data_IF_609185878936
#
_entry.id   IF_609185878936
#
_cell.length_a   1.000
_cell.length_b   1.000
_cell.length_c   1.000
_cell.angle_alpha   90.00
_cell.angle_beta   90.00
_cell.angle_gamma   90.00
#
_symmetry.space_group_name_H-M   'P 1'
#
loop_
_entity.id
_entity.type
_entity.pdbx_description
1 polymer ?
#
# COMPACT_ATOMS: atom_id res chain seq x y z
N UNK A 1 -8.50 -11.55 2.17
CA UNK A 1 -8.68 -10.35 2.99
C UNK A 1 -8.09 -8.96 2.64
N UNK A 2 -8.73 -7.91 2.79
CA UNK A 2 -8.02 -6.49 2.23
C UNK A 2 -6.94 -6.03 3.25
N UNK A 3 -6.09 -5.46 3.39
CA UNK A 3 -5.03 -4.99 4.16
C UNK A 3 -4.55 -3.82 3.46
N UNK A 4 -4.47 -2.75 3.87
CA UNK A 4 -3.49 -0.95 2.90
C UNK A 4 -2.59 -1.15 3.87
N UNK A 5 -1.40 -0.98 3.63
CA UNK A 5 0.27 -0.76 3.66
C UNK A 5 0.75 0.71 3.20
N UNK A 6 1.09 1.22 4.48
CA UNK A 6 1.91 2.45 3.93
C UNK A 6 3.57 2.01 4.60
N UNK A 7 4.18 2.59 3.60
CA UNK A 7 5.67 2.22 3.75
C UNK A 7 6.25 3.96 3.77
N UNK A 8 7.43 3.80 4.39
CA UNK A 8 7.96 4.90 4.10
C UNK A 8 9.38 4.82 2.86
N UNK A 9 10.21 5.82 2.39
CA UNK A 9 10.74 5.82 1.23
C UNK A 9 11.66 5.39 1.26
N UNK A 10 12.16 4.14 2.52
CA UNK A 10 12.92 3.28 2.54
C UNK A 10 12.68 2.04 2.08
N UNK A 11 11.47 1.52 2.57
CA UNK A 11 10.46 0.78 2.21
C UNK A 11 10.34 0.13 3.55
N UNK A 12 10.21 0.83 4.82
CA UNK A 12 9.92 0.37 5.98
C UNK A 12 8.18 0.34 6.47
N UNK A 13 7.53 -0.73 6.79
CA UNK A 13 6.14 -0.51 6.83
C UNK A 13 5.34 0.38 7.94
N UNK A 14 5.05 1.92 7.94
CA UNK A 14 4.98 2.74 9.04
C UNK A 14 3.72 2.36 9.48
N UNK A 15 2.46 2.10 8.23
CA UNK A 15 0.95 1.56 8.91
C UNK A 15 0.65 0.72 7.89
N UNK A 16 -0.41 -0.33 8.80
CA UNK A 16 -1.34 -1.45 7.98
C UNK A 16 -2.76 -0.62 8.33
N UNK A 17 -3.70 -0.70 7.39
CA UNK A 17 -5.38 -0.56 7.69
C UNK A 17 -5.79 -1.69 9.05
N UNK A 18 -7.09 -1.66 9.11
CA UNK A 18 -7.50 -2.69 9.94
C UNK A 18 -8.10 -3.34 8.15
N UNK A 19 -8.15 -4.70 9.02
CA UNK A 19 -8.65 -5.75 7.90
C UNK A 19 -10.25 -6.16 6.96
N UNK A 20 -10.06 -5.96 6.16
CA UNK A 20 -11.22 -5.88 5.19
C UNK A 20 -11.68 -7.28 4.75
N UNK A 21 -12.70 -7.57 4.27
CA UNK A 21 -13.47 -8.39 3.58
C UNK A 21 -12.40 -8.38 1.79
N UNK A 22 -11.82 -9.99 1.72
CA UNK A 22 -10.78 -9.98 0.42
C UNK A 22 -11.69 -9.47 -1.07
N UNK A 23 -12.86 -9.08 -0.97
CA UNK A 23 -13.95 -8.98 -2.35
C UNK A 23 -13.76 -7.16 -2.08
N UNK A 24 -13.20 -6.29 -1.15
CA UNK A 24 -13.24 -4.97 -0.96
C UNK A 24 -12.54 -4.48 -1.78
N UNK A 25 -12.67 -3.46 -2.82
CA UNK A 25 -11.68 -2.83 -4.00
C UNK A 25 -10.88 -2.05 -3.20
N UNK A 26 -9.31 -2.04 -3.26
CA UNK A 26 -8.04 -1.46 -2.85
C UNK A 26 -8.97 0.38 -2.50
N UNK A 27 -8.98 1.14 -3.61
CA UNK A 27 -9.70 2.18 -3.50
C UNK A 27 -10.75 2.55 -2.60
N UNK A 28 -11.69 1.63 -2.48
CA UNK A 28 -13.01 1.75 -1.26
C UNK A 28 -12.07 1.08 0.06
N UNK A 29 -11.59 0.34 0.29
CA UNK A 29 -10.49 -0.06 1.74
C UNK A 29 -9.89 1.37 1.90
N UNK A 30 -9.21 2.09 1.00
CA UNK A 30 -8.46 3.51 1.62
C UNK A 30 -9.50 4.41 2.07
N UNK A 31 -10.30 4.54 1.38
CA UNK A 31 -11.36 5.82 1.59
C UNK A 31 -12.24 5.70 3.49
N UNK A 32 -12.62 4.17 2.78
CA UNK A 32 -13.21 3.50 4.31
C UNK A 32 -12.49 3.77 5.72
N UNK A 33 -11.18 3.53 5.71
CA UNK A 33 -10.12 4.08 6.72
C UNK A 33 -10.11 5.31 6.45
N UNK A 34 -9.90 6.00 5.89
CA UNK A 34 -9.97 7.69 5.95
C UNK A 34 -8.93 7.75 5.20
N UNK A 35 -7.73 7.09 4.67
CA UNK A 35 -6.24 6.96 4.43
C UNK A 35 -6.22 8.42 3.71
N UNK A 36 -7.21 8.52 2.28
CA UNK A 36 -6.79 9.41 1.34
C UNK A 36 -6.70 10.75 2.19
N UNK A 37 -7.78 10.59 3.16
CA UNK A 37 -8.26 12.20 3.03
C UNK A 37 -7.09 12.57 4.68
N UNK A 38 -6.39 11.64 5.51
CA UNK A 38 -5.41 12.23 5.85
C UNK A 38 -4.27 12.44 5.48
N UNK A 39 -3.74 11.64 4.52
CA UNK A 39 -2.58 11.58 3.64
C UNK A 39 -2.95 13.09 2.97
N UNK A 40 -3.81 13.39 2.23
CA UNK A 40 -4.17 15.21 1.41
C UNK A 40 -4.12 15.75 2.96
N UNK A 41 -4.71 15.83 3.87
CA UNK A 41 -4.59 16.70 4.74
C UNK A 41 -3.24 16.85 5.29
N UNK A 42 -2.18 16.17 5.28
CA UNK A 42 -0.73 16.21 6.07
C UNK A 42 0.13 17.02 4.77
N UNK A 43 -0.50 16.78 3.51
CA UNK A 43 0.34 17.55 2.26
C UNK A 43 1.15 16.15 1.98
N UNK A 44 0.84 14.80 2.44
CA UNK A 44 1.95 14.04 1.68
C UNK A 44 1.65 13.05 0.64
N UNK A 45 2.90 13.27 -0.05
CA UNK A 45 2.81 12.54 -1.38
C UNK A 45 2.62 11.20 -1.78
N UNK A 46 1.57 10.65 -1.53
CA UNK A 46 1.89 9.16 -1.82
C UNK A 46 1.56 8.36 -3.02
N UNK A 47 2.47 7.61 -3.42
CA UNK A 47 2.48 6.42 -4.52
C UNK A 47 1.75 5.13 -4.47
N UNK A 48 0.66 4.79 -5.42
CA UNK A 48 0.05 4.03 -5.43
C UNK A 48 -0.25 3.18 -6.77
N UNK A 49 -0.32 2.29 -6.51
CA UNK A 49 -0.58 1.17 -7.90
C UNK A 49 -2.19 1.72 -8.76
N UNK A 50 -2.71 0.78 -9.73
CA UNK A 50 -3.70 1.19 -10.51
C UNK A 50 -4.58 0.77 -9.63
N UNK A 51 -4.57 0.04 -8.38
CA UNK A 51 -6.13 -0.02 -8.08
C UNK A 51 -6.51 0.99 -7.41
N UNK A 52 -5.61 2.31 -7.40
CA UNK A 52 -6.46 3.11 -6.36
C UNK A 52 -6.55 4.47 -7.25
N UNK A 53 -6.55 4.37 -8.71
CA UNK A 53 -6.86 5.24 -9.67
C UNK A 53 -8.26 6.37 -9.52
N UNK A 54 -8.15 7.27 -9.19
CA UNK A 54 -9.30 8.09 -8.81
C UNK A 54 -9.25 8.25 -7.29
N UNK A 55 -8.64 7.88 -6.53
CA UNK A 55 -8.08 8.69 -5.10
C UNK A 55 -7.94 10.01 -4.77
N UNK A 56 -7.67 10.85 -6.01
CA UNK A 56 -7.80 12.17 -5.79
C UNK A 56 -6.54 12.59 -4.94
N UNK A 57 -6.32 14.17 -4.20
CA UNK A 57 -5.80 14.78 -3.47
C UNK A 57 -4.00 14.18 -3.83
N UNK A 58 -3.45 13.80 -2.60
CA UNK A 58 -1.92 13.46 -2.59
C UNK A 58 -1.62 12.35 -3.28
N UNK A 59 -2.59 11.38 -3.49
CA UNK A 59 -2.61 10.09 -4.20
C UNK A 59 -1.70 10.03 -5.25
N UNK A 60 -0.77 10.08 -5.80
CA UNK A 60 -0.32 9.50 -7.52
C UNK A 60 -0.43 7.89 -8.19
N UNK A 61 -0.89 7.84 -8.65
CA UNK A 61 -0.99 6.59 -9.64
C UNK A 61 -0.58 6.60 -11.46
N UNK A 62 0.09 5.13 -11.60
CA UNK A 62 0.80 5.13 -12.90
C UNK A 62 -0.16 5.46 -13.88
N UNK A 63 0.02 5.95 -14.82
CA UNK A 63 -0.57 6.41 -16.39
C UNK A 63 -1.55 4.66 -16.80
N UNK A 64 -2.85 4.80 -16.57
CA UNK A 64 -3.39 3.60 -17.30
C UNK A 64 -3.58 3.62 -18.98
N UNK A 65 -3.08 2.41 -19.48
CA UNK A 65 -3.98 2.18 -20.72
C UNK A 65 -5.03 1.66 -21.04
N UNK A 66 -5.71 2.35 -22.13
CA UNK A 66 -7.24 2.14 -22.39
C UNK A 66 -7.17 1.27 -23.57
N UNK A 67 -7.98 0.16 -23.80
CA UNK A 67 -7.86 -0.67 -25.07
C UNK A 67 -8.37 0.25 -25.91
N UNK A 68 -9.50 1.22 -25.64
CA UNK A 68 -9.73 1.98 -27.20
C UNK A 68 -9.19 3.26 -27.25
N UNK A 69 -8.16 3.84 -26.31
CA UNK A 69 -7.11 4.67 -26.43
C UNK A 69 -5.98 4.51 -27.27
N UNK A 70 -5.21 5.88 -27.84
CA UNK A 70 -3.87 5.22 -28.26
C UNK A 70 -3.22 4.56 -27.00
N UNK A 71 -1.80 4.31 -27.58
CA UNK A 71 -0.76 3.67 -26.52
C UNK A 71 -0.57 4.53 -25.71
N UNK A 72 0.54 4.52 -24.48
CA UNK A 72 0.98 5.11 -23.84
C UNK A 72 1.74 5.58 -24.54
N UNK A 73 1.92 7.14 -24.64
CA UNK A 73 3.06 8.25 -25.15
C UNK A 73 4.54 7.82 -24.38
N UNK A 74 5.27 7.73 -25.12
CA UNK A 74 7.52 7.93 -24.60
C UNK A 74 7.00 8.28 -23.02
N UNK A 75 6.71 9.77 -22.87
CA UNK A 75 7.00 10.32 -21.63
C UNK A 75 5.96 9.38 -20.60
N UNK A 76 4.37 9.36 -21.42
CA UNK A 76 3.91 8.76 -20.35
C UNK A 76 4.13 7.27 -19.44
N UNK A 77 4.82 6.54 -20.22
CA UNK A 77 5.90 5.54 -20.18
C UNK A 77 7.10 5.47 -19.05
N UNK A 78 8.01 6.92 -19.33
CA UNK A 78 9.13 6.99 -18.83
C UNK A 78 8.44 7.83 -17.26
N UNK A 79 7.32 8.05 -16.95
CA UNK A 79 7.04 8.32 -15.89
C UNK A 79 6.51 7.39 -14.79
N UNK A 80 5.88 6.69 -15.88
CA UNK A 80 5.44 5.01 -15.06
C UNK A 80 6.45 4.40 -14.90
N UNK A 81 7.47 4.17 -15.54
CA UNK A 81 8.66 3.59 -15.03
C UNK A 81 9.81 4.24 -13.77
N UNK A 82 9.68 5.53 -13.59
CA UNK A 82 9.84 5.58 -12.41
C UNK A 82 9.10 6.25 -11.27
N UNK A 83 7.97 5.89 -11.58
CA UNK A 83 6.80 5.41 -10.55
C UNK A 83 6.94 3.84 -10.32
N UNK A 84 7.06 3.00 -10.82
CA UNK A 84 7.57 1.43 -10.28
C UNK A 84 8.65 1.18 -9.48
N UNK A 85 9.64 2.08 -9.80
CA UNK A 85 11.20 2.23 -8.86
C UNK A 85 10.56 2.94 -7.65
N UNK A 86 9.43 3.42 -7.18
CA UNK A 86 9.38 4.25 -6.11
C UNK A 86 8.18 3.25 -5.75
N UNK A 87 7.31 2.26 -6.10
CA UNK A 87 6.65 1.38 -5.61
C UNK A 87 7.01 0.04 -5.66
N UNK A 88 8.16 -0.30 -5.80
CA UNK A 88 8.88 -0.95 -5.66
C UNK A 88 9.49 -1.21 -3.78
N UNK A 89 9.37 0.11 -3.75
CA UNK A 89 9.79 0.09 -2.04
C UNK A 89 8.46 -0.51 -1.15
N UNK A 90 7.49 -0.05 -1.10
CA UNK A 90 6.31 -0.72 -0.85
C UNK A 90 5.75 -1.72 -0.91
N UNK A 91 6.14 -2.71 -2.58
CA UNK A 91 5.87 -3.60 -2.15
C UNK A 91 7.04 -4.73 -1.89
N UNK A 92 7.88 -4.11 -1.60
CA UNK A 92 9.26 -4.62 -0.43
C UNK A 92 8.65 -4.83 1.10
N UNK A 93 7.80 -3.48 1.56
CA UNK A 93 7.63 -3.24 2.71
C UNK A 93 6.62 -4.48 3.08
N UNK A 94 5.30 -4.99 2.26
CA UNK A 94 4.37 -5.51 1.95
C UNK A 94 5.72 -6.99 2.19
N UNK A 95 6.22 -7.72 1.37
CA UNK A 95 6.82 -8.85 0.93
C UNK A 95 7.57 -8.95 2.58
N UNK A 96 8.37 -7.77 3.33
CA UNK A 96 8.69 -7.83 4.30
C UNK A 96 7.55 -8.47 5.35
N UNK A 97 6.30 -8.02 5.10
CA UNK A 97 5.60 -8.40 6.45
C UNK A 97 5.25 -10.02 6.07
N UNK A 98 4.86 -10.40 5.17
CA UNK A 98 4.84 -11.71 4.17
C UNK A 98 5.75 -12.80 4.87
N UNK A 99 7.13 -12.51 5.66
CA UNK A 99 7.79 -13.15 5.91
C UNK A 99 7.23 -14.00 7.40
N UNK A 100 6.53 -13.19 8.07
CA UNK A 100 5.44 -13.38 8.89
C UNK A 100 4.81 -14.47 8.71
N UNK A 101 5.08 -15.87 8.51
CA UNK A 101 4.32 -17.37 7.93
C UNK A 101 2.72 -17.26 8.51
N UNK A 102 2.22 -17.16 9.96
CA UNK A 102 1.21 -16.40 9.40
C UNK A 102 0.14 -15.61 9.28
N UNK A 103 0.69 -15.02 8.47
CA UNK A 103 -0.10 -13.87 7.29
C UNK A 103 0.12 -14.74 6.21
N UNK A 104 0.53 -15.56 5.55
CA UNK A 104 0.22 -16.30 4.83
C UNK A 104 -0.65 -17.49 4.51
N UNK A 105 -1.15 -18.00 5.57
CA UNK A 105 -1.73 -18.67 6.27
C UNK A 105 -2.94 -18.59 6.41
N UNK A 106 -3.25 -17.21 6.54
CA UNK A 106 -4.32 -16.55 7.86
C UNK A 106 -5.47 -16.87 7.57
N UNK A 107 -6.59 -17.68 7.76
CA UNK A 107 -7.72 -18.13 7.59
C UNK A 107 -8.91 -17.74 8.69
N UNK A 108 -9.04 -16.94 8.79
CA UNK A 108 -9.87 -16.22 9.99
C UNK A 108 -11.02 -14.75 10.01
N UNK A 109 -11.47 -14.51 10.57
CA UNK A 109 -12.26 -13.19 10.17
C UNK A 109 -11.35 -11.42 10.53
N UNK A 110 -11.96 -10.98 9.36
CA UNK A 110 -11.30 -9.28 9.56
C UNK A 110 -10.60 -9.03 10.57
N UNK A 111 -11.64 -8.67 12.10
CA UNK A 111 -11.42 -8.14 12.93
C UNK A 111 -10.25 -8.89 13.93
N UNK A 112 -10.01 -10.44 13.49
CA UNK A 112 -9.02 -11.13 14.24
C UNK A 112 -7.88 -10.83 13.86
N UNK A 113 -7.91 -10.62 12.13
CA UNK A 113 -7.00 -10.39 11.09
C UNK A 113 -6.14 -9.25 11.45
N UNK A 114 -6.73 -7.87 11.73
CA UNK A 114 -6.98 -6.62 12.30
C UNK A 114 -6.18 -6.66 13.11
N UNK A 115 -6.18 -7.62 14.44
CA UNK A 115 -5.48 -7.46 15.74
C UNK A 115 -4.03 -8.15 15.61
N UNK A 116 -3.65 -9.25 14.46
CA UNK A 116 -2.77 -10.05 14.27
C UNK A 116 -1.26 -9.08 13.50
N UNK A 117 -2.23 -8.27 12.09
CA UNK A 117 -1.42 -7.21 11.16
C UNK A 117 -0.78 -6.47 12.36
N UNK A 118 -1.78 -5.88 13.23
CA UNK A 118 -1.32 -4.69 14.27
C UNK A 118 -0.45 -5.35 15.19
N UNK A 119 -0.54 -6.51 15.74
CA UNK A 119 0.48 -6.76 16.60
C UNK A 119 1.82 -7.29 15.56
N UNK A 120 2.05 -7.79 14.55
CA UNK A 120 2.76 -7.76 13.39
C UNK A 120 3.78 -7.04 12.87
N UNK A 121 2.93 -5.58 12.83
CA UNK A 121 3.70 -4.29 12.39
C UNK A 121 4.38 -3.58 13.38
N UNK A 122 3.99 -3.81 14.55
CA UNK A 122 4.80 -3.24 15.83
C UNK A 122 6.09 -3.92 16.51
N UNK A 123 5.84 -5.28 16.00
CA UNK A 123 7.37 -6.06 16.42
C UNK A 123 8.17 -6.18 15.18
N UNK A 124 7.60 -5.97 14.13
CA UNK A 124 8.37 -5.73 12.72
C UNK A 124 9.44 -4.26 13.01
N UNK A 125 8.83 -3.06 13.41
CA UNK A 125 9.33 -2.22 13.92
C UNK A 125 10.05 -1.53 14.84
N UNK A 126 10.11 -2.75 16.14
CA UNK A 126 11.07 -3.46 16.92
C UNK A 126 12.61 -3.53 16.16
N UNK A 127 11.82 -4.38 16.08
CA UNK A 127 12.87 -5.70 15.06
C UNK A 127 13.64 -4.67 14.40
N UNK A 128 13.10 -3.57 13.10
CA UNK A 128 13.95 -2.99 12.51
C UNK A 128 14.75 -1.60 13.53
N UNK A 129 14.22 -1.42 14.19
CA UNK A 129 14.49 -0.13 15.15
C UNK A 129 16.01 -0.84 15.76
N UNK A 130 15.80 -1.94 15.90
CA UNK A 130 16.94 -3.11 16.82
C UNK A 130 18.37 -2.78 15.57
N UNK A 131 17.95 -3.38 14.62
CA UNK A 131 18.76 -3.35 13.89
C UNK A 131 19.20 -1.90 12.51
N UNK A 132 18.52 -0.60 12.49
CA UNK A 132 18.60 0.34 12.41
C UNK A 132 19.81 1.21 13.73
N UNK A 133 20.58 0.79 14.12
CA UNK A 133 21.71 1.26 14.96
C UNK A 133 22.98 0.94 14.72
#
# INVERSE_FOLDING_TARGET
MNVQVLADPLGQPVWASPALPGATHDLNAARATGLIDALTAAGVKTFADKGYQGAGGSIRTPFKGHRLRPPLSRHQRSVNHAHARIRACGERAVATLKTWKVLTRLRCCPHRATAIVQAILVLQLIEEGRYSR
#
